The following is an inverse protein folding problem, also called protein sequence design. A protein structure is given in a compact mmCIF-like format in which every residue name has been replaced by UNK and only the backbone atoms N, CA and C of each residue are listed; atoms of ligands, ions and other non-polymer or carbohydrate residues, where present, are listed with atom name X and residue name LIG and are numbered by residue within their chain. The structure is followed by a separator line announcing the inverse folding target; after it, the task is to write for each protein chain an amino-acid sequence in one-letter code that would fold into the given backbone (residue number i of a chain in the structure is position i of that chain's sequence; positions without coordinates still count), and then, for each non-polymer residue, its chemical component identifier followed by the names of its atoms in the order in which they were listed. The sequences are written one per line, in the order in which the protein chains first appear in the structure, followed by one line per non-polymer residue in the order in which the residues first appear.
data_IF_442961817298
#
_entry.id   IF_442961817298
#
_cell.length_a   1.000
_cell.length_b   1.000
_cell.length_c   1.000
_cell.angle_alpha   90.00
_cell.angle_beta   90.00
_cell.angle_gamma   90.00
#
_symmetry.space_group_name_H-M   'P 1'
#
loop_
_entity.id
_entity.type
_entity.pdbx_description
1 polymer ?
#
# COMPACT_ATOMS: atom_id res chain seq x y z
N UNK A 1 23.46 18.46 11.33
CA UNK A 1 22.46 18.16 11.45
C UNK A 1 21.49 17.99 10.42
N UNK A 2 21.27 17.14 9.02
CA UNK A 2 20.70 16.91 8.12
C UNK A 2 19.10 16.40 8.73
N UNK A 3 17.73 17.56 8.91
CA UNK A 3 16.70 16.86 9.09
C UNK A 3 16.20 16.12 7.89
N UNK A 4 15.98 14.56 7.95
CA UNK A 4 15.86 13.65 7.21
C UNK A 4 13.97 13.94 7.72
N UNK A 5 13.13 14.44 6.51
CA UNK A 5 11.58 14.73 6.40
C UNK A 5 11.58 13.07 7.00
N UNK A 6 10.23 12.84 7.84
CA UNK A 6 9.68 11.73 7.79
C UNK A 6 8.33 11.77 7.31
N UNK A 7 8.43 10.48 6.72
CA UNK A 7 7.10 10.26 5.67
C UNK A 7 6.52 8.80 5.93
N UNK A 8 5.18 8.69 5.97
CA UNK A 8 4.53 7.56 6.08
C UNK A 8 3.80 7.06 5.32
N UNK A 9 4.42 5.78 4.30
CA UNK A 9 3.20 5.10 3.66
C UNK A 9 1.83 4.57 3.80
N UNK A 10 0.97 4.53 3.10
CA UNK A 10 -0.26 4.80 3.46
C UNK A 10 -0.66 3.04 3.34
N UNK A 11 -0.61 2.54 4.63
CA UNK A 11 -1.28 0.96 4.95
C UNK A 11 -1.82 0.63 3.97
N UNK A 12 -3.15 1.39 3.75
CA UNK A 12 -4.09 0.76 2.66
C UNK A 12 -3.98 0.32 1.37
N UNK A 13 -3.00 1.83 1.04
CA UNK A 13 -2.48 1.60 -0.42
C UNK A 13 -1.69 0.16 -0.43
N UNK A 14 -0.40 0.06 0.81
CA UNK A 14 0.08 -1.15 0.61
C UNK A 14 -0.72 -2.17 0.63
N UNK A 15 -1.97 -2.27 1.12
CA UNK A 15 -2.47 -3.54 1.02
C UNK A 15 -3.44 -4.01 -0.35
N UNK A 16 -3.76 -3.02 -0.85
CA UNK A 16 -4.35 -2.75 -1.77
C UNK A 16 -3.26 -3.42 -2.95
N UNK A 17 -2.04 -2.81 -2.87
CA UNK A 17 -1.00 -3.44 -3.53
C UNK A 17 -0.72 -4.80 -3.94
N UNK A 18 -0.56 -5.06 -2.53
CA UNK A 18 -0.97 -6.78 -2.18
C UNK A 18 -2.26 -7.50 -3.08
N UNK A 19 -3.39 -7.01 -2.60
CA UNK A 19 -4.35 -7.72 -3.38
C UNK A 19 -4.32 -7.60 -5.05
N UNK A 20 -4.09 -6.38 -5.95
CA UNK A 20 -3.29 -6.29 -6.90
C UNK A 20 -2.53 -7.71 -7.31
N UNK A 21 -1.39 -7.32 -6.81
CA UNK A 21 -0.57 -8.60 -7.06
C UNK A 21 -0.81 -10.29 -7.29
N UNK A 22 -1.17 -10.13 -5.93
CA UNK A 22 -1.61 -11.83 -5.63
C UNK A 22 -3.38 -11.78 -5.73
N UNK A 23 -3.99 -10.80 -6.49
CA UNK A 23 -5.32 -11.40 -6.38
C UNK A 23 -6.43 -11.37 -5.22
N UNK A 24 -7.57 -10.85 -5.09
CA UNK A 24 -8.54 -10.94 -4.13
C UNK A 24 -8.80 -12.59 -3.44
N UNK A 25 -8.78 -14.14 -4.84
CA UNK A 25 -8.76 -15.04 -4.43
C UNK A 25 -7.71 -16.21 -4.89
N UNK A 26 -6.34 -15.84 -4.41
CA UNK A 26 -5.41 -16.42 -4.92
C UNK A 26 -5.62 -17.94 -4.79
N UNK A 27 -4.96 -18.75 -5.80
CA UNK A 27 -4.78 -20.22 -5.67
C UNK A 27 -3.75 -20.68 -4.62
N UNK A 28 -2.61 -20.40 -5.06
CA UNK A 28 -1.52 -20.89 -4.09
C UNK A 28 -1.59 -20.39 -2.96
N UNK A 29 -0.97 -21.44 -1.79
CA UNK A 29 -1.55 -21.50 -0.43
C UNK A 29 -0.66 -19.83 0.33
N UNK A 30 0.64 -20.14 -0.43
CA UNK A 30 2.05 -18.72 0.01
C UNK A 30 1.11 -17.53 -0.41
N UNK A 31 0.72 -17.24 -1.23
CA UNK A 31 -0.26 -16.15 -1.92
C UNK A 31 -1.83 -15.86 -1.08
N UNK A 32 -2.33 -16.71 -0.51
CA UNK A 32 -3.21 -16.88 0.78
C UNK A 32 -2.98 -16.63 1.75
N UNK A 33 -1.63 -17.26 2.48
CA UNK A 33 -1.70 -16.79 3.48
C UNK A 33 -0.60 -15.11 3.39
N UNK A 34 0.04 -14.75 2.63
CA UNK A 34 0.57 -13.08 2.44
C UNK A 34 -0.41 -12.53 2.27
N UNK A 35 -1.33 -12.87 1.93
CA UNK A 35 -2.74 -11.90 1.68
C UNK A 35 -3.46 -11.64 2.92
N UNK A 36 -3.82 -12.67 3.79
CA UNK A 36 -3.97 -12.69 4.97
C UNK A 36 -3.06 -11.79 6.04
N UNK A 37 -1.70 -12.25 5.83
CA UNK A 37 -1.02 -11.35 6.77
C UNK A 37 -1.28 -10.18 6.05
N UNK A 38 -1.10 -9.63 5.10
CA UNK A 38 -0.92 -8.12 4.46
C UNK A 38 -2.60 -7.06 5.34
N UNK A 39 -3.61 -8.44 5.49
CA UNK A 39 -4.71 -7.30 5.75
C UNK A 39 -4.74 -6.75 7.42
N UNK A 40 -3.80 -7.61 7.99
CA UNK A 40 -3.44 -7.37 9.13
C UNK A 40 -2.77 -5.98 9.86
N UNK A 41 -1.90 -5.66 8.77
CA UNK A 41 -1.07 -4.43 8.69
C UNK A 41 -1.86 -3.29 9.29
N UNK A 42 -3.49 -3.01 8.67
CA UNK A 42 -3.76 -1.50 9.58
C UNK A 42 -4.60 -2.11 10.77
N UNK A 43 -4.51 -3.01 10.96
CA UNK A 43 -5.41 -3.46 12.42
C UNK A 43 -4.60 -4.20 13.40
N UNK A 44 -3.01 -4.34 13.42
CA UNK A 44 -2.09 -4.78 14.81
C UNK A 44 -0.77 -4.27 14.78
N UNK A 45 -0.49 -4.06 15.97
CA UNK A 45 0.72 -3.98 16.63
C UNK A 45 2.12 -4.45 15.62
N UNK A 46 2.78 -3.61 15.97
CA UNK A 46 4.40 -3.72 14.78
C UNK A 46 4.59 -5.19 14.86
N UNK A 47 5.01 -5.39 16.74
CA UNK A 47 5.70 -6.72 16.66
C UNK A 47 5.32 -7.76 16.16
N UNK A 48 3.50 -8.05 16.43
CA UNK A 48 3.25 -9.60 16.06
C UNK A 48 2.64 -9.37 14.17
N UNK A 49 2.82 -8.26 13.35
CA UNK A 49 2.84 -8.16 11.77
C UNK A 49 4.33 -8.42 11.75
N UNK A 50 5.36 -8.25 11.98
CA UNK A 50 6.83 -8.58 11.68
C UNK A 50 7.16 -9.76 12.26
N UNK A 51 6.66 -10.82 12.82
CA UNK A 51 6.81 -12.01 13.52
C UNK A 51 5.77 -12.72 12.37
N UNK A 52 4.39 -12.69 12.31
CA UNK A 52 4.11 -13.47 11.26
C UNK A 52 4.63 -13.12 9.57
N UNK A 53 5.27 -12.10 9.39
CA UNK A 53 5.96 -12.05 7.87
C UNK A 53 6.96 -12.88 7.74
N UNK A 54 7.78 -13.19 8.54
CA UNK A 54 9.46 -13.04 9.23
C UNK A 54 9.17 -14.92 9.42
N UNK A 55 8.19 -15.29 9.62
CA UNK A 55 7.59 -17.04 10.18
C UNK A 55 7.03 -17.38 8.71
N UNK A 56 6.50 -16.66 7.74
CA UNK A 56 6.37 -17.00 6.39
C UNK A 56 6.90 -16.97 5.64
N UNK A 57 8.11 -15.77 5.64
CA UNK A 57 9.00 -16.03 4.86
C UNK A 57 10.10 -16.92 5.54
N UNK A 58 10.08 -17.40 6.37
CA UNK A 58 11.09 -18.69 6.75
C UNK A 58 10.53 -20.13 6.24
N UNK A 59 9.32 -20.19 6.08
CA UNK A 59 8.52 -21.21 5.43
C UNK A 59 8.37 -21.48 4.22
N UNK A 60 8.29 -20.42 3.50
CA UNK A 60 7.83 -19.89 2.03
C UNK A 60 9.63 -20.21 1.50
N UNK A 61 10.46 -19.65 1.94
CA UNK A 61 12.11 -19.37 1.18
C UNK A 61 12.05 -20.16 0.32
N UNK A 62 12.23 -21.15 0.37
CA UNK A 62 12.46 -22.19 -0.59
C UNK A 62 11.82 -22.11 -2.23
N UNK A 63 10.61 -21.79 -2.22
CA UNK A 63 9.43 -21.90 -2.92
C UNK A 63 9.73 -20.54 -3.06
N UNK A 64 9.74 -19.27 -2.96
CA UNK A 64 10.01 -17.99 -3.36
C UNK A 64 11.50 -17.93 -3.95
N UNK A 65 12.81 -19.10 -3.94
CA UNK A 65 13.58 -19.26 -4.73
C UNK A 65 13.86 -19.87 -6.36
N UNK A 66 12.69 -20.82 -6.27
CA UNK A 66 12.23 -21.61 -7.07
C UNK A 66 12.90 -20.95 -8.74
N UNK A 67 13.34 -21.29 -9.87
CA UNK A 67 13.34 -20.71 -10.89
C UNK A 67 13.36 -21.35 -12.13
N UNK A 68 12.25 -21.03 -13.02
CA UNK A 68 12.13 -21.67 -14.46
C UNK A 68 13.21 -21.79 -15.28
N UNK A 69 13.55 -22.43 -16.33
CA UNK A 69 14.22 -22.09 -17.21
C UNK A 69 13.63 -21.81 -18.91
N UNK A 70 13.47 -20.64 -19.35
CA UNK A 70 12.77 -20.76 -20.83
C UNK A 70 13.67 -21.48 -21.70
N UNK A 71 13.12 -22.03 -23.08
CA UNK A 71 13.69 -22.31 -24.34
C UNK A 71 14.92 -22.21 -24.69
N UNK A 72 15.00 -20.53 -24.33
CA UNK A 72 15.98 -19.89 -25.01
C UNK A 72 17.03 -20.11 -23.46
N UNK A 73 17.05 -20.83 -22.85
CA UNK A 73 18.07 -20.87 -21.78
C UNK A 73 18.10 -19.72 -20.41
N UNK A 74 17.16 -18.83 -20.79
CA UNK A 74 17.05 -17.78 -19.61
C UNK A 74 16.39 -17.99 -18.57
N UNK A 75 17.28 -17.77 -17.37
CA UNK A 75 16.22 -18.60 -16.30
C UNK A 75 15.58 -17.22 -15.35
N UNK A 76 14.04 -17.47 -14.68
CA UNK A 76 13.79 -16.48 -13.62
C UNK A 76 12.87 -17.06 -13.16
N UNK A 77 12.74 -16.20 -11.89
CA UNK A 77 11.50 -16.67 -10.71
C UNK A 77 10.50 -17.34 -11.06
N UNK A 78 10.10 -18.34 -11.03
CA UNK A 78 9.00 -19.15 -10.74
C UNK A 78 7.58 -18.43 -10.38
N UNK A 79 7.40 -17.78 -8.96
CA UNK A 79 6.54 -17.14 -8.42
C UNK A 79 7.26 -15.62 -8.26
N UNK A 80 7.55 -14.92 -9.35
CA UNK A 80 7.82 -13.62 -9.41
C UNK A 80 6.92 -12.63 -8.94
N UNK A 81 5.31 -12.75 -9.00
CA UNK A 81 4.63 -11.93 -8.62
C UNK A 81 4.15 -11.78 -6.78
N UNK A 82 4.54 -13.18 -6.61
CA UNK A 82 4.18 -13.20 -5.01
C UNK A 82 5.53 -12.91 -4.46
N UNK A 83 6.66 -13.32 -4.91
CA UNK A 83 8.06 -12.74 -4.61
C UNK A 83 8.18 -11.25 -4.33
N UNK A 84 7.53 -10.87 -5.09
CA UNK A 84 7.14 -8.83 -5.67
C UNK A 84 6.70 -8.45 -4.32
N UNK A 85 5.34 -8.92 -4.33
CA UNK A 85 4.24 -8.95 -3.32
C UNK A 85 5.13 -8.55 -1.72
N UNK A 86 5.69 -9.70 -1.27
CA UNK A 86 6.95 -9.96 -0.24
C UNK A 86 7.52 -8.98 -0.36
N UNK A 87 8.16 -8.82 -1.28
CA UNK A 87 9.42 -7.63 -1.12
C UNK A 87 8.84 -6.08 -0.89
N UNK A 88 7.70 -6.34 -1.45
CA UNK A 88 7.17 -4.71 -1.29
C UNK A 88 6.88 -4.36 0.12
N UNK A 89 6.16 -5.35 1.19
CA UNK A 89 6.11 -5.36 2.34
C UNK A 89 7.58 -4.90 2.94
N UNK A 90 8.13 -6.05 2.94
CA UNK A 90 10.04 -6.00 3.55
C UNK A 90 10.55 -4.51 3.31
N UNK A 91 10.72 -4.11 1.90
CA UNK A 91 11.11 -3.10 1.79
C UNK A 91 10.45 -1.97 2.39
N UNK A 92 9.12 -1.61 2.58
CA UNK A 92 8.33 -0.58 2.87
C UNK A 92 8.59 -0.34 4.22
N UNK A 93 8.13 -1.56 5.11
CA UNK A 93 7.99 -2.06 6.23
C UNK A 93 8.86 -0.60 7.77
N UNK A 94 9.82 0.27 7.02
CA UNK A 94 9.73 1.54 8.12
C UNK A 94 8.89 2.77 7.89
N UNK A 95 8.97 2.93 6.69
CA UNK A 95 7.77 3.69 6.20
C UNK A 95 6.62 3.67 6.67
N UNK A 96 6.12 2.34 6.33
CA UNK A 96 4.75 1.70 7.14
C UNK A 96 4.42 1.99 8.41
N UNK A 97 5.49 2.18 9.00
CA UNK A 97 5.87 2.43 10.73
C UNK A 97 5.86 3.82 11.10
N UNK A 98 5.98 4.69 10.71
CA UNK A 98 6.41 6.25 10.83
C UNK A 98 5.48 6.45 11.80
N UNK A 99 4.17 6.47 11.65
CA UNK A 99 3.38 6.85 12.38
C UNK A 99 3.27 6.04 13.99
N UNK A 100 3.87 5.39 13.61
CA UNK A 100 4.08 4.23 15.24
C UNK A 100 5.35 4.97 16.25
N UNK A 101 6.50 5.24 15.10
CA UNK A 101 7.46 5.31 15.38
C UNK A 101 8.00 6.59 15.96
N UNK A 102 6.85 7.56 15.86
CA UNK A 102 6.92 8.58 16.04
C UNK A 102 5.57 9.58 16.10
N UNK A 103 4.65 9.32 17.23
CA UNK A 103 3.70 9.67 17.54
C UNK A 103 3.43 11.28 17.85
N UNK A 104 4.38 12.06 17.79
CA UNK A 104 4.11 12.99 17.97
C UNK A 104 4.02 13.93 16.94
N UNK A 105 4.02 13.34 15.88
CA UNK A 105 3.76 13.67 14.41
C UNK A 105 2.17 13.48 14.36
N UNK A 106 1.85 13.03 14.55
CA UNK A 106 -0.26 12.94 14.39
C UNK A 106 -0.15 12.36 13.31
N UNK A 107 0.46 11.62 12.41
CA UNK A 107 0.46 11.20 10.91
C UNK A 107 -0.37 10.07 11.13
N UNK A 108 -1.83 10.07 10.47
CA UNK A 108 -2.43 8.61 10.46
C UNK A 108 -1.82 7.23 9.63
N UNK A 109 -2.23 6.17 10.13
CA UNK A 109 -1.81 5.29 9.33
C UNK A 109 -2.34 4.58 8.19
N UNK A 110 -3.48 5.25 8.12
CA UNK A 110 -4.33 5.51 6.36
C UNK A 110 -4.62 6.82 6.37
N UNK A 111 -4.54 6.99 5.10
CA UNK A 111 -5.42 7.99 4.17
C UNK A 111 -6.67 8.59 4.27
N UNK A 112 -7.46 7.53 4.39
CA UNK A 112 -8.93 7.37 4.77
C UNK A 112 -9.73 9.02 4.18
N UNK A 113 -9.38 9.80 4.91
CA UNK A 113 -9.85 11.90 4.98
C UNK A 113 -10.11 12.21 3.76
N UNK A 114 -8.28 11.69 3.29
CA UNK A 114 -7.79 12.35 1.64
C UNK A 114 -8.45 11.70 0.58
N UNK A 115 -8.49 9.86 1.12
CA UNK A 115 -9.66 9.37 0.05
C UNK A 115 -11.04 9.80 -0.12
N UNK A 116 -11.87 10.38 0.99
CA UNK A 116 -13.31 11.05 1.33
C UNK A 116 -12.94 12.22 0.66
N UNK A 117 -12.16 13.24 0.76
CA UNK A 117 -12.34 14.30 0.07
C UNK A 117 -12.34 13.96 -1.46
N UNK A 118 -11.07 13.13 -1.74
CA UNK A 118 -10.92 13.25 -3.43
C UNK A 118 -12.12 12.32 -4.03
N UNK A 119 -12.80 11.70 -3.28
CA UNK A 119 -14.13 10.81 -3.68
C UNK A 119 -15.32 12.09 -3.71
N UNK A 120 -15.26 12.53 -2.99
CA UNK A 120 -16.40 14.41 -3.02
C UNK A 120 -16.12 14.93 -4.04
N UNK A 121 -14.27 15.19 -4.11
CA UNK A 121 -13.91 15.97 -5.44
C UNK A 121 -14.58 15.62 -7.11
N UNK A 122 -14.04 14.40 -6.88
CA UNK A 122 -14.28 13.60 -8.02
C UNK A 122 -15.90 13.78 -8.89
N UNK A 123 -16.67 13.34 -7.92
CA UNK A 123 -17.97 13.12 -8.00
C UNK A 123 -18.55 14.72 -8.19
N UNK A 124 -18.24 16.15 -7.83
CA UNK A 124 -18.40 17.15 -8.37
C UNK A 124 -17.96 17.09 -9.42
N UNK A 125 -16.79 17.42 -10.00
CA UNK A 125 -15.62 17.37 -11.25
C UNK A 125 -17.00 16.58 -12.25
N UNK A 126 -17.18 15.35 -12.13
CA UNK A 126 -18.25 14.54 -12.88
C UNK A 126 -19.86 15.01 -12.96
N UNK A 127 -19.79 15.96 -12.26
CA UNK A 127 -21.09 16.86 -12.76
C UNK A 127 -20.74 18.03 -13.80
N UNK A 128 -19.93 18.47 -13.59
CA UNK A 128 -19.31 19.81 -14.37
C UNK A 128 -18.02 19.23 -15.13
N UNK A 129 -18.51 17.95 -16.20
CA UNK A 129 -17.51 17.38 -17.45
C UNK A 129 -17.25 18.29 -18.29
N UNK A 130 -17.96 19.33 -19.08
CA UNK A 130 -17.84 20.24 -19.90
C UNK A 130 -17.15 22.11 -19.17
N UNK A 131 -16.56 21.76 -18.11
CA UNK A 131 -15.72 23.34 -17.87
C UNK A 131 -14.39 23.34 -18.32
N UNK A 132 -13.66 24.25 -18.86
CA UNK A 132 -12.28 24.76 -19.26
C UNK A 132 -11.74 24.22 -17.98
N UNK A 133 -10.37 23.77 -18.72
CA UNK A 133 -9.22 23.45 -17.39
C UNK A 133 -8.80 24.55 -16.10
N UNK A 134 -8.69 25.75 -17.34
CA UNK A 134 -9.05 26.81 -15.87
C UNK A 134 -9.85 26.89 -14.72
N UNK A 135 -11.00 26.81 -15.31
CA UNK A 135 -12.49 26.80 -14.23
C UNK A 135 -12.27 25.61 -13.25
N UNK A 136 -11.90 24.70 -14.18
CA UNK A 136 -11.49 23.04 -13.10
C UNK A 136 -10.19 23.35 -12.47
N UNK A 137 -9.06 23.96 -12.30
CA UNK A 137 -8.50 24.25 -11.38
C UNK A 137 -8.75 25.15 -10.21
N UNK A 138 -9.85 26.28 -10.33
CA UNK A 138 -10.38 27.27 -9.65
C UNK A 138 -11.21 26.80 -8.54
N UNK A 139 -11.85 25.84 -8.89
CA UNK A 139 -13.10 24.88 -9.01
C UNK A 139 -12.12 24.01 -7.11
N UNK A 140 -11.41 23.33 -7.94
CA UNK A 140 -10.79 22.39 -6.90
C UNK A 140 -9.64 23.24 -6.16
N UNK A 141 -9.25 24.30 -6.04
CA UNK A 141 -8.77 25.16 -5.32
C UNK A 141 -9.58 25.15 -4.15
N UNK A 142 -10.20 26.47 -4.50
CA UNK A 142 -11.89 26.43 -3.85
C UNK A 142 -12.23 25.28 -2.92
N UNK A 143 -12.42 24.37 -3.30
CA UNK A 143 -12.95 22.53 -2.98
C UNK A 143 -12.10 22.76 -1.69
N UNK A 144 -10.78 22.59 -1.92
CA UNK A 144 -9.61 22.61 -1.04
C UNK A 144 -9.57 23.30 -0.37
N UNK A 145 -9.65 24.39 -0.03
CA UNK A 145 -9.72 25.81 0.99
C UNK A 145 -11.08 25.90 1.99
N UNK A 146 -11.96 25.39 0.88
CA UNK A 146 -13.34 25.25 1.73
C UNK A 146 -13.76 24.26 2.51
N UNK A 147 -12.45 22.84 2.46
CA UNK A 147 -12.72 21.94 3.17
C UNK A 147 -12.12 21.76 4.21
N UNK A 148 -13.48 21.81 6.01
CA UNK A 148 -12.73 21.34 6.93
C UNK A 148 -12.55 19.97 7.32
N UNK A 149 -11.53 19.05 7.59
CA UNK A 149 -11.61 17.38 7.94
C UNK A 149 -12.18 17.82 9.27
N UNK A 150 -13.56 16.46 8.86
CA UNK A 150 -13.70 16.06 10.12
C UNK A 150 -13.21 15.59 11.01
N UNK A 151 -12.94 16.06 12.10
CA UNK A 151 -11.70 15.47 13.09
C UNK A 151 -12.44 14.44 13.99
#
# INVERSE_FOLDING_TARGET
MSITPKFQLCQFHQVMTIKTKLTSRPKLEASKELLAISWMLCHTDKDPFIGALEEWYSKWEGFLKERTITEDGKSHYTHKTLRSAFLSLKRNMPWLRTFYDHPELDIPNTNNGIETLNADLKTKLNLYKGISTERRKVFIQDFIKFHSPNR
#
